data_IF_573100352043
#
_entry.id   IF_573100352043
#
_cell.length_a   1.000
_cell.length_b   1.000
_cell.length_c   1.000
_cell.angle_alpha   90.00
_cell.angle_beta   90.00
_cell.angle_gamma   90.00
#
_symmetry.space_group_name_H-M   'P 1'
#
loop_
_entity.id
_entity.type
_entity.pdbx_description
1 polymer ?
#
# COMPACT_ATOMS: atom_id res chain seq x y z
N UNK A 1 56.48 -20.58 -23.84
CA UNK A 1 57.62 -19.20 -23.80
C UNK A 1 56.81 -18.68 -22.53
N UNK A 2 57.53 -18.47 -21.47
CA UNK A 2 57.07 -18.13 -20.61
C UNK A 2 57.12 -16.32 -20.78
N UNK A 3 55.83 -15.49 -20.91
CA UNK A 3 55.82 -14.14 -21.00
C UNK A 3 56.74 -13.13 -19.73
N UNK A 4 57.76 -12.72 -19.79
CA UNK A 4 58.11 -12.03 -19.30
C UNK A 4 56.59 -11.26 -18.40
N UNK A 5 57.03 -11.65 -16.77
CA UNK A 5 56.08 -10.83 -15.47
C UNK A 5 55.91 -9.43 -16.73
N UNK A 6 55.06 -9.16 -16.95
CA UNK A 6 55.11 -7.52 -17.53
C UNK A 6 54.59 -6.75 -16.12
N UNK A 7 54.80 -5.16 -16.25
CA UNK A 7 54.27 -4.29 -15.70
C UNK A 7 54.42 -4.24 -14.26
N UNK A 8 55.70 -3.26 -14.12
CA UNK A 8 55.40 -2.54 -12.50
C UNK A 8 56.50 -2.86 -11.69
N UNK A 9 55.93 -4.64 -11.05
CA UNK A 9 56.73 -5.08 -9.93
C UNK A 9 58.66 -5.77 -10.49
N UNK A 10 58.70 -5.96 -11.82
CA UNK A 10 60.12 -5.78 -12.15
C UNK A 10 60.53 -4.97 -11.93
N UNK A 11 60.03 -3.54 -12.45
CA UNK A 11 60.75 -2.31 -12.65
C UNK A 11 60.69 -1.74 -11.41
N UNK A 12 59.88 -1.98 -10.58
CA UNK A 12 60.27 -1.49 -8.77
C UNK A 12 61.66 -2.43 -7.97
N UNK A 13 61.49 -3.88 -8.47
CA UNK A 13 62.35 -4.53 -8.19
C UNK A 13 63.67 -4.03 -8.27
N UNK A 14 63.83 -3.75 -10.19
CA UNK A 14 65.11 -3.09 -10.73
C UNK A 14 65.66 -2.14 -10.24
N UNK A 15 64.65 -1.09 -9.85
CA UNK A 15 64.47 0.22 -9.28
C UNK A 15 65.42 0.15 -8.26
N UNK A 16 64.99 -0.55 -7.69
CA UNK A 16 65.28 -0.78 -5.88
C UNK A 16 66.57 -1.83 -5.80
N UNK A 17 66.44 -2.53 -6.60
CA UNK A 17 68.13 -3.09 -6.76
C UNK A 17 68.90 -2.46 -7.44
N UNK A 18 69.22 -1.65 -8.32
CA UNK A 18 69.87 -0.35 -8.86
C UNK A 18 70.08 0.23 -7.86
N UNK A 19 69.74 0.94 -7.22
CA UNK A 19 69.53 2.00 -5.89
C UNK A 19 70.28 1.54 -4.79
N UNK A 20 69.72 0.06 -4.71
CA UNK A 20 71.23 -0.59 -3.54
C UNK A 20 71.80 -1.11 -3.60
N UNK A 21 72.20 -1.95 -4.86
CA UNK A 21 73.78 -1.84 -5.27
C UNK A 21 74.51 -1.04 -5.09
N UNK A 22 74.99 0.10 -4.64
CA UNK A 22 75.32 1.07 -5.18
C UNK A 22 75.78 1.59 -6.13
N UNK A 23 74.92 1.60 -7.80
CA UNK A 23 75.36 1.90 -8.79
C UNK A 23 73.90 2.23 -9.21
N UNK A 24 74.07 3.43 -9.29
CA UNK A 24 72.95 4.12 -10.04
C UNK A 24 72.77 4.39 -11.50
N UNK A 25 73.99 4.51 -11.96
CA UNK A 25 74.26 4.40 -13.25
C UNK A 25 73.77 3.35 -14.10
N UNK A 26 72.79 2.05 -13.36
CA UNK A 26 72.37 0.96 -13.89
C UNK A 26 70.96 1.68 -14.23
N UNK A 27 70.40 2.53 -13.84
CA UNK A 27 69.00 3.66 -14.36
C UNK A 27 69.37 4.26 -15.97
N UNK A 28 70.66 4.58 -16.01
CA UNK A 28 71.17 5.57 -17.22
C UNK A 28 71.66 4.66 -18.14
N UNK A 29 71.49 3.28 -18.12
CA UNK A 29 71.56 1.72 -19.28
C UNK A 29 70.79 2.08 -20.06
N UNK A 30 70.89 2.12 -21.34
CA UNK A 30 70.24 1.87 -22.96
C UNK A 30 69.11 0.90 -22.75
N UNK A 31 69.28 -0.50 -21.52
CA UNK A 31 68.27 -1.98 -21.19
C UNK A 31 67.55 -1.22 -20.44
N UNK A 32 67.35 -0.26 -19.83
CA UNK A 32 66.66 0.17 -18.95
C UNK A 32 65.42 1.38 -19.38
N UNK A 33 65.87 1.89 -20.49
CA UNK A 33 65.45 3.29 -21.21
C UNK A 33 64.59 2.22 -22.03
N UNK A 34 64.90 1.06 -22.71
CA UNK A 34 63.85 0.38 -23.53
C UNK A 34 62.79 -0.67 -22.63
N UNK A 35 63.25 -1.04 -21.46
CA UNK A 35 62.33 -1.56 -20.26
C UNK A 35 61.25 -0.69 -20.25
N UNK A 36 62.04 0.89 -20.17
CA UNK A 36 60.35 1.64 -19.73
C UNK A 36 60.22 2.02 -21.21
N UNK A 37 60.09 2.03 -22.14
CA UNK A 37 59.46 2.40 -23.28
C UNK A 37 58.50 1.43 -24.02
N UNK A 38 58.60 0.29 -23.22
CA UNK A 38 57.74 -0.87 -23.84
C UNK A 38 56.80 -0.68 -22.06
N UNK A 39 56.67 0.12 -21.23
CA UNK A 39 55.95 -0.43 -20.38
C UNK A 39 54.38 0.60 -20.76
N UNK A 40 53.19 -0.09 -21.08
CA UNK A 40 51.82 0.54 -21.03
C UNK A 40 51.37 1.41 -19.91
N UNK A 41 50.92 2.30 -20.74
CA UNK A 41 50.39 3.68 -20.10
C UNK A 41 51.65 4.08 -19.64
N UNK A 42 52.89 4.11 -19.61
CA UNK A 42 53.91 4.99 -18.74
C UNK A 42 53.75 6.26 -19.16
N UNK A 43 53.69 7.37 -18.64
CA UNK A 43 54.09 8.88 -19.55
C UNK A 43 55.72 9.17 -18.53
N UNK A 44 55.59 9.10 -17.43
CA UNK A 44 56.91 9.50 -16.85
C UNK A 44 57.13 8.70 -15.49
N UNK A 45 58.59 8.62 -15.43
CA UNK A 45 59.01 8.28 -14.30
C UNK A 45 59.89 9.43 -13.89
N UNK A 46 60.19 9.31 -12.28
CA UNK A 46 61.14 10.07 -11.26
C UNK A 46 61.84 9.38 -10.36
N UNK A 47 63.04 8.36 -10.16
CA UNK A 47 63.61 8.18 -9.13
C UNK A 47 64.28 9.22 -8.91
N UNK A 48 64.37 9.08 -7.39
CA UNK A 48 65.50 9.89 -6.59
C UNK A 48 65.45 9.16 -5.35
N UNK A 49 67.12 9.10 -4.86
CA UNK A 49 67.99 9.06 -3.63
C UNK A 49 68.63 9.29 -3.19
N UNK A 50 70.02 8.50 -2.13
CA UNK A 50 71.41 8.86 -2.44
C UNK A 50 72.10 7.77 -2.56
N UNK A 51 73.43 7.78 -3.30
CA UNK A 51 74.52 7.18 -3.40
C UNK A 51 75.29 6.55 -2.09
N UNK A 52 74.53 5.62 -2.15
CA UNK A 52 75.84 4.86 -0.54
C UNK A 52 76.90 4.83 -0.49
N UNK A 53 78.02 5.25 -1.41
CA UNK A 53 79.01 4.75 -1.91
C UNK A 53 79.36 6.91 -1.56
N UNK A 54 78.34 7.49 -1.77
CA UNK A 54 79.35 9.38 -2.29
C UNK A 54 78.27 9.76 -1.54
N UNK A 55 76.99 9.51 -0.90
CA UNK A 55 76.25 10.16 0.31
C UNK A 55 75.85 11.64 -0.59
N UNK A 56 75.61 11.61 -2.14
CA UNK A 56 75.48 12.45 -2.68
C UNK A 56 73.75 11.94 -3.33
N UNK A 57 72.67 13.05 -3.45
CA UNK A 57 71.30 13.19 -4.39
C UNK A 57 71.98 12.70 -5.74
N UNK A 58 71.09 11.46 -6.20
CA UNK A 58 70.72 11.03 -7.38
C UNK A 58 69.35 11.15 -7.52
N UNK A 59 69.27 11.41 -8.73
CA UNK A 59 68.08 11.40 -9.06
C UNK A 59 67.91 11.48 -10.64
N UNK A 60 66.73 10.34 -11.36
CA UNK A 60 67.10 9.91 -12.81
C UNK A 60 65.30 10.09 -13.00
N UNK A 61 65.78 10.90 -14.19
CA UNK A 61 63.99 10.84 -14.98
C UNK A 61 63.77 10.60 -16.37
N UNK A 62 62.74 9.76 -16.61
CA UNK A 62 62.11 9.40 -17.74
C UNK A 62 61.08 10.02 -18.22
N UNK A 63 60.88 10.65 -19.45
CA UNK A 63 59.72 11.13 -20.35
C UNK A 63 59.01 10.24 -21.67
N UNK A 64 58.07 9.28 -21.66
CA UNK A 64 58.02 8.69 -22.54
C UNK A 64 57.50 9.22 -23.80
N UNK A 65 57.15 10.56 -24.20
CA UNK A 65 56.63 11.09 -24.93
C UNK A 65 57.97 11.67 -25.95
N UNK A 66 58.88 11.90 -25.33
CA UNK A 66 60.50 12.41 -26.36
C UNK A 66 61.22 11.23 -26.38
N UNK A 67 61.14 9.92 -25.41
CA UNK A 67 61.62 8.82 -25.09
C UNK A 67 63.09 9.78 -24.96
N UNK A 68 63.05 10.41 -23.47
CA UNK A 68 64.45 10.85 -22.84
C UNK A 68 64.43 10.43 -21.61
N UNK A 69 66.03 9.87 -21.01
CA UNK A 69 66.27 9.33 -19.73
C UNK A 69 67.64 10.28 -19.64
N UNK A 70 67.00 10.62 -18.62
CA UNK A 70 68.38 11.79 -17.69
C UNK A 70 68.85 11.91 -16.41
N UNK A 71 69.86 12.43 -15.97
CA UNK A 71 70.52 12.30 -15.05
C UNK A 71 69.61 13.77 -14.40
N UNK A 72 69.15 13.90 -13.47
CA UNK A 72 68.06 14.91 -13.03
C UNK A 72 68.91 16.16 -11.79
N UNK A 73 70.14 15.84 -11.07
CA UNK A 73 70.73 16.37 -10.46
C UNK A 73 72.29 15.82 -10.12
N UNK A 74 73.04 16.95 -10.21
CA UNK A 74 74.61 17.26 -10.50
C UNK A 74 74.89 18.18 -9.15
N UNK A 75 76.04 18.07 -8.75
CA UNK A 75 76.34 18.46 -7.40
C UNK A 75 76.69 19.49 -8.14
N UNK A 76 76.85 21.21 -7.34
CA UNK A 76 77.16 22.30 -7.61
C UNK A 76 78.50 22.75 -8.26
N UNK A 77 79.21 22.35 -7.84
CA UNK A 77 80.58 21.90 -8.08
C UNK A 77 80.97 21.14 -9.64
N UNK A 78 80.10 20.37 -9.81
CA UNK A 78 80.47 19.51 -11.01
C UNK A 78 81.01 19.66 -12.09
N UNK A 79 80.43 20.96 -12.95
CA UNK A 79 81.10 21.96 -14.08
C UNK A 79 82.44 22.22 -13.55
N UNK A 80 82.80 23.13 -12.21
CA UNK A 80 84.17 23.61 -11.47
C UNK A 80 84.81 22.00 -11.71
N UNK A 81 84.49 20.79 -10.82
CA UNK A 81 85.33 19.90 -11.19
C UNK A 81 86.02 19.09 -11.98
N UNK A 82 85.34 19.43 -12.95
CA UNK A 82 85.02 18.63 -14.47
C UNK A 82 86.63 19.41 -15.38
N UNK A 83 86.15 20.73 -15.19
CA UNK A 83 86.99 21.79 -15.56
C UNK A 83 88.55 21.66 -15.12
N UNK A 84 88.52 21.76 -13.72
CA UNK A 84 90.16 21.42 -12.95
C UNK A 84 90.78 19.68 -13.57
N UNK A 85 89.80 18.95 -13.84
CA UNK A 85 90.63 17.66 -14.33
C UNK A 85 90.68 17.52 -15.61
N UNK A 86 90.29 18.41 -16.48
CA UNK A 86 90.31 18.31 -17.98
C UNK A 86 91.50 19.24 -17.66
N UNK A 87 91.98 20.24 -17.11
CA UNK A 87 92.87 21.72 -17.05
C UNK A 87 94.13 20.48 -16.85
N UNK A 88 94.07 18.89 -15.60
CA UNK A 88 95.23 18.50 -15.12
C UNK A 88 95.91 17.55 -16.07
N UNK A 89 94.43 16.63 -16.95
CA UNK A 89 94.79 15.81 -18.01
C UNK A 89 95.84 16.77 -18.63
N UNK A 90 95.04 17.70 -19.38
CA UNK A 90 95.85 18.73 -20.35
C UNK A 90 97.59 18.92 -19.95
N UNK A 91 97.39 18.83 -18.87
CA UNK A 91 99.21 19.39 -18.44
C UNK A 91 99.78 18.03 -18.42
N UNK A 92 99.24 16.95 -18.14
CA UNK A 92 100.23 15.43 -18.30
C UNK A 92 99.95 15.06 -19.75
N UNK A 93 99.10 15.48 -20.51
CA UNK A 93 99.17 15.47 -22.27
C UNK A 93 100.67 15.81 -22.20
N UNK A 94 101.31 16.98 -21.45
CA UNK A 94 102.23 17.81 -22.05
C UNK A 94 104.32 16.81 -21.86
N UNK A 95 103.81 16.32 -20.59
CA UNK A 95 105.00 15.50 -20.30
C UNK A 95 105.54 14.33 -20.94
N UNK A 96 107.03 13.97 -21.27
CA UNK A 96 107.37 12.81 -21.61
C UNK A 96 107.00 11.89 -20.71
N UNK A 97 106.71 10.57 -21.83
CA UNK A 97 106.23 9.58 -21.47
C UNK A 97 104.79 9.30 -21.38
N UNK A 98 103.53 10.23 -21.28
CA UNK A 98 102.36 9.95 -21.31
C UNK A 98 101.64 9.01 -22.28
N UNK A 99 100.77 8.32 -21.98
CA UNK A 99 99.43 7.39 -22.39
C UNK A 99 98.92 8.27 -23.17
N UNK A 100 99.15 9.07 -24.19
CA UNK A 100 98.07 9.67 -25.24
C UNK A 100 96.82 8.91 -25.46
N UNK A 101 96.72 7.96 -25.67
CA UNK A 101 95.34 7.29 -26.01
C UNK A 101 94.26 7.35 -24.53
N UNK A 102 94.79 7.24 -23.66
CA UNK A 102 94.58 6.93 -22.26
C UNK A 102 93.72 8.36 -22.09
N UNK A 103 94.57 9.13 -22.22
CA UNK A 103 94.56 10.90 -21.78
C UNK A 103 93.41 11.23 -23.33
N UNK A 104 93.41 10.89 -24.23
CA UNK A 104 92.75 11.35 -24.97
C UNK A 104 91.31 11.04 -24.76
N UNK A 105 91.14 9.50 -24.70
CA UNK A 105 90.18 9.11 -24.16
C UNK A 105 89.28 9.90 -23.03
N UNK A 106 89.95 10.27 -22.17
CA UNK A 106 89.44 10.32 -20.83
C UNK A 106 88.78 12.21 -21.12
N UNK A 107 89.75 12.74 -21.74
CA UNK A 107 88.92 14.28 -22.23
C UNK A 107 87.75 14.17 -23.13
N UNK A 108 87.67 12.85 -24.14
CA UNK A 108 86.58 13.39 -24.75
C UNK A 108 85.39 12.54 -23.70
N UNK A 109 86.02 11.47 -22.83
CA UNK A 109 84.85 11.53 -21.78
C UNK A 109 84.24 12.36 -20.82
N UNK A 110 85.22 13.73 -20.91
CA UNK A 110 84.88 14.90 -20.03
C UNK A 110 84.17 15.58 -20.68
N UNK A 111 83.76 15.62 -21.79
CA UNK A 111 83.06 16.64 -23.18
C UNK A 111 81.99 15.79 -23.20
N UNK A 112 81.81 15.09 -23.35
CA UNK A 112 80.34 14.16 -23.07
C UNK A 112 79.95 14.27 -21.62
N UNK A 113 80.69 13.73 -20.34
CA UNK A 113 79.62 14.66 -19.37
C UNK A 113 79.46 15.68 -19.50
N UNK A 114 80.00 17.04 -19.96
CA UNK A 114 79.43 17.97 -19.89
C UNK A 114 78.31 18.79 -20.91
N UNK A 115 78.11 17.45 -22.46
CA UNK A 115 77.12 17.51 -22.82
C UNK A 115 75.93 17.52 -22.38
N UNK A 116 76.16 15.94 -21.41
CA UNK A 116 74.78 15.32 -21.16
C UNK A 116 74.32 16.42 -19.33
N UNK A 117 75.07 17.21 -18.86
CA UNK A 117 75.50 18.34 -18.04
C UNK A 117 74.26 19.32 -18.19
N UNK A 118 74.17 19.88 -19.89
CA UNK A 118 73.63 20.80 -20.50
C UNK A 118 72.34 20.18 -20.82
N UNK A 119 72.47 19.00 -21.54
CA UNK A 119 71.30 18.69 -21.52
C UNK A 119 70.19 18.19 -20.30
N UNK A 120 70.54 17.68 -19.13
CA UNK A 120 69.92 17.58 -17.87
C UNK A 120 69.55 19.11 -17.68
N UNK A 121 70.25 20.39 -17.16
CA UNK A 121 69.26 21.71 -17.44
C UNK A 121 68.52 22.08 -18.45
N UNK A 122 68.62 21.84 -19.12
CA UNK A 122 67.65 21.82 -20.49
C UNK A 122 66.46 21.18 -19.84
N UNK A 123 66.62 19.93 -19.88
CA UNK A 123 65.18 18.68 -19.79
C UNK A 123 64.97 18.91 -18.50
N UNK A 124 65.03 19.79 -17.09
CA UNK A 124 64.70 19.94 -15.75
C UNK A 124 63.95 21.11 -16.04
N UNK A 125 64.55 22.37 -16.94
CA UNK A 125 63.88 23.31 -16.75
C UNK A 125 62.47 23.02 -17.94
N UNK A 126 62.66 22.30 -19.02
CA UNK A 126 61.53 22.16 -19.59
C UNK A 126 60.43 20.83 -19.70
N UNK A 127 60.57 19.92 -18.65
CA UNK A 127 59.79 18.68 -18.21
C UNK A 127 59.63 18.30 -17.00
N UNK A 128 60.34 19.10 -16.39
CA UNK A 128 60.43 19.07 -14.79
C UNK A 128 59.39 19.40 -13.58
N UNK A 129 59.01 21.13 -14.54
CA UNK A 129 58.47 21.94 -13.82
C UNK A 129 57.04 21.76 -14.01
N UNK A 130 56.62 20.88 -15.00
CA UNK A 130 54.80 20.15 -15.30
C UNK A 130 54.54 19.23 -14.35
N UNK A 131 56.28 18.77 -13.70
CA UNK A 131 55.02 17.13 -13.18
C UNK A 131 55.21 17.84 -11.29
N UNK A 132 55.63 18.74 -11.15
CA UNK A 132 55.90 19.47 -9.67
C UNK A 132 54.05 19.77 -8.99
N UNK A 133 53.49 20.01 -10.62
CA UNK A 133 51.96 19.87 -10.04
C UNK A 133 51.44 19.04 -9.51
N UNK A 134 51.60 17.54 -9.85
CA UNK A 134 51.07 16.64 -9.37
C UNK A 134 52.41 15.70 -8.05
N UNK A 135 53.11 16.06 -8.15
CA UNK A 135 53.74 15.65 -6.72
C UNK A 135 53.25 16.93 -5.32
N UNK A 136 53.18 18.38 -5.65
CA UNK A 136 52.12 18.97 -4.62
C UNK A 136 51.08 18.16 -3.20
N UNK A 137 50.57 17.21 -3.73
CA UNK A 137 49.69 16.48 -3.00
C UNK A 137 50.25 15.41 -2.53
N UNK A 138 51.37 14.78 -2.72
CA UNK A 138 52.49 13.74 -1.84
C UNK A 138 51.90 12.77 -1.77
N UNK A 139 50.75 12.16 -2.06
CA UNK A 139 50.04 10.66 -1.96
C UNK A 139 49.77 10.20 -3.08
N UNK A 140 49.34 8.85 -3.43
CA UNK A 140 48.79 8.31 -4.23
C UNK A 140 47.54 8.39 -5.18
N UNK A 141 47.06 9.14 -6.28
CA UNK A 141 45.99 9.27 -6.39
C UNK A 141 45.76 9.13 -8.29
N UNK A 142 44.52 9.05 -8.50
CA UNK A 142 43.98 8.63 -9.54
C UNK A 142 43.19 10.11 -10.16
N UNK A 143 43.61 10.65 -11.44
CA UNK A 143 42.50 11.40 -11.54
C UNK A 143 41.81 11.22 -12.74
N UNK A 144 40.76 11.12 -12.53
CA UNK A 144 39.62 10.11 -13.79
C UNK A 144 39.62 11.44 -15.13
N UNK A 145 39.65 12.46 -14.54
CA UNK A 145 39.05 13.55 -15.72
C UNK A 145 40.16 13.82 -16.71
N UNK A 146 41.36 13.74 -16.33
CA UNK A 146 42.65 14.15 -16.63
C UNK A 146 43.65 12.45 -17.86
N UNK A 147 42.69 11.38 -16.85
CA UNK A 147 42.79 10.58 -17.27
C UNK A 147 44.22 9.62 -16.87
N UNK A 148 45.14 10.37 -15.84
CA UNK A 148 45.96 9.96 -14.95
C UNK A 148 46.02 9.06 -13.97
N UNK A 149 47.29 8.46 -14.04
CA UNK A 149 47.69 7.70 -13.06
C UNK A 149 48.88 7.52 -11.60
N UNK A 150 48.96 8.43 -10.74
CA UNK A 150 50.10 8.64 -10.09
C UNK A 150 50.47 8.23 -8.54
N UNK A 151 51.31 7.52 -9.06
CA UNK A 151 52.29 6.44 -8.13
C UNK A 151 53.25 6.77 -7.54
N UNK A 152 53.43 7.09 -6.30
CA UNK A 152 54.51 6.69 -5.55
C UNK A 152 55.31 5.81 -4.46
N UNK A 153 55.92 5.31 -4.68
CA UNK A 153 56.31 4.35 -3.44
C UNK A 153 57.55 4.55 -3.19
N UNK A 154 58.34 4.29 -1.46
CA UNK A 154 59.60 3.87 -1.14
C UNK A 154 60.22 3.48 -1.36
N UNK A 155 61.57 3.20 -1.73
CA UNK A 155 62.66 2.39 -2.15
C UNK A 155 62.61 1.19 -1.14
N UNK A 156 63.53 0.27 -1.26
CA UNK A 156 63.26 -0.42 -0.25
C UNK A 156 65.46 -0.76 0.79
N UNK A 157 65.93 0.34 0.27
CA UNK A 157 66.82 0.38 0.56
C UNK A 157 67.32 1.56 1.86
N UNK A 158 68.27 1.37 2.86
CA UNK A 158 68.69 1.90 4.18
C UNK A 158 68.52 3.44 4.00
N UNK A 159 68.38 3.89 2.90
CA UNK A 159 68.97 5.33 2.17
C UNK A 159 68.01 6.06 2.00
N UNK A 160 66.43 6.03 2.27
CA UNK A 160 65.61 7.09 2.32
C UNK A 160 65.22 7.15 0.76
N UNK A 161 65.27 6.14 -0.65
CA UNK A 161 65.01 6.89 -1.92
C UNK A 161 63.35 6.49 -2.21
N UNK A 162 62.84 6.95 -3.08
CA UNK A 162 61.48 6.97 -3.49
C UNK A 162 61.39 7.02 -5.19
N UNK A 163 60.52 6.43 -5.39
CA UNK A 163 60.11 6.42 -6.97
C UNK A 163 58.35 6.78 -7.47
N UNK A 164 58.55 7.91 -8.44
CA UNK A 164 57.56 8.16 -8.74
C UNK A 164 57.35 8.39 -10.26
N UNK A 165 56.02 7.85 -10.54
CA UNK A 165 55.61 7.19 -12.18
C UNK A 165 53.99 8.19 -12.18
N UNK A 166 53.70 8.16 -13.46
CA UNK A 166 52.79 8.60 -13.66
C UNK A 166 52.53 7.84 -14.79
N UNK A 167 50.74 7.30 -15.42
CA UNK A 167 50.03 6.53 -16.49
C UNK A 167 49.16 7.47 -16.52
N UNK A 168 48.69 7.23 -17.90
CA UNK A 168 47.68 7.37 -18.85
C UNK A 168 46.63 6.40 -18.84
N UNK A 169 45.59 6.56 -18.47
CA UNK A 169 44.61 5.39 -17.58
C UNK A 169 43.17 6.10 -18.23
N UNK A 170 43.05 7.07 -19.52
CA UNK A 170 42.35 7.46 -20.30
C UNK A 170 41.74 6.33 -20.77
N UNK A 171 41.66 5.68 -21.23
CA UNK A 171 40.93 4.48 -21.51
C UNK A 171 39.82 3.29 -20.49
N UNK A 172 40.31 3.86 -19.13
CA UNK A 172 39.36 3.19 -18.27
C UNK A 172 38.56 4.07 -17.45
N UNK A 173 38.73 5.67 -17.68
CA UNK A 173 37.90 6.78 -17.80
C UNK A 173 36.86 6.75 -18.83
N UNK A 174 37.83 6.27 -20.06
CA UNK A 174 36.50 6.17 -21.20
C UNK A 174 35.27 5.15 -20.94
N UNK A 175 35.94 4.16 -20.58
CA UNK A 175 35.36 2.90 -20.05
C UNK A 175 33.99 3.02 -18.99
N UNK A 176 34.02 4.33 -18.24
CA UNK A 176 33.34 3.99 -16.86
C UNK A 176 32.30 5.10 -17.01
N UNK A 177 32.44 6.01 -18.12
CA UNK A 177 31.85 7.18 -19.00
C UNK A 177 30.62 5.98 -19.91
N UNK A 178 30.96 5.00 -20.95
CA UNK A 178 30.10 4.03 -21.78
C UNK A 178 29.29 3.26 -20.68
N UNK A 179 29.64 2.87 -19.61
CA UNK A 179 29.27 2.16 -18.42
C UNK A 179 27.99 2.83 -17.69
N UNK A 180 28.36 4.11 -17.15
CA UNK A 180 26.97 5.07 -16.77
C UNK A 180 25.76 4.96 -17.71
N UNK A 181 26.11 5.22 -18.92
CA UNK A 181 25.34 5.55 -20.12
C UNK A 181 24.64 4.41 -20.00
N UNK A 182 25.27 3.19 -20.62
CA UNK A 182 24.46 2.29 -20.47
C UNK A 182 23.83 1.88 -19.46
N UNK A 183 23.87 2.03 -18.20
CA UNK A 183 23.18 1.58 -16.86
C UNK A 183 22.14 2.73 -17.08
N UNK A 184 21.84 3.62 -17.11
CA UNK A 184 21.17 5.08 -17.27
C UNK A 184 20.17 4.38 -18.51
N UNK A 185 20.39 4.04 -19.81
CA UNK A 185 19.95 3.17 -20.63
C UNK A 185 18.93 2.27 -20.11
N UNK A 186 19.36 1.27 -19.74
CA UNK A 186 18.96 -0.27 -18.89
C UNK A 186 17.81 0.27 -17.84
N UNK A 187 18.54 1.11 -17.25
CA UNK A 187 17.32 1.62 -15.96
C UNK A 187 15.96 2.07 -16.77
N UNK A 188 16.34 2.98 -17.82
CA UNK A 188 15.10 3.74 -18.50
C UNK A 188 14.10 2.93 -18.95
N UNK A 189 14.80 1.76 -19.68
CA UNK A 189 13.75 0.82 -20.53
C UNK A 189 13.43 -0.49 -19.49
N UNK A 190 13.43 -0.88 -18.59
CA UNK A 190 12.99 -0.96 -17.27
C UNK A 190 12.02 -1.15 -16.40
N UNK A 191 11.98 0.35 -16.71
CA UNK A 191 11.01 1.56 -15.92
C UNK A 191 9.86 1.54 -16.83
N UNK A 192 10.36 1.84 -18.22
CA UNK A 192 8.98 1.85 -19.09
C UNK A 192 8.18 0.40 -19.23
N UNK A 193 9.10 -1.14 -19.31
CA UNK A 193 8.53 -1.93 -19.24
C UNK A 193 7.35 -2.37 -18.06
N UNK A 194 7.67 -1.63 -16.69
CA UNK A 194 7.13 -1.98 -15.32
C UNK A 194 5.79 -0.96 -15.49
N UNK A 195 5.82 -0.02 -15.91
CA UNK A 195 4.38 0.56 -16.13
C UNK A 195 3.36 0.29 -16.59
N UNK A 196 3.25 -1.03 -17.48
CA UNK A 196 2.16 -1.70 -18.30
C UNK A 196 2.12 -3.14 -17.45
N UNK A 197 2.77 -3.28 -16.89
CA UNK A 197 2.43 -4.52 -15.70
C UNK A 197 1.77 -3.51 -14.33
N UNK A 198 2.34 -2.55 -14.22
CA UNK A 198 1.50 -2.31 -12.64
C UNK A 198 0.16 -1.48 -13.01
N UNK A 199 -0.02 -1.16 -14.49
CA UNK A 199 -1.11 -0.71 -14.82
C UNK A 199 -2.57 -1.85 -15.06
N UNK A 200 -1.60 -2.93 -15.48
CA UNK A 200 -2.62 -4.35 -15.56
C UNK A 200 -2.88 -4.70 -14.45
N UNK A 201 -1.71 -4.70 -13.70
CA UNK A 201 -2.01 -5.17 -11.98
C UNK A 201 -3.51 -4.40 -11.82
N UNK A 202 -3.27 -2.98 -11.46
CA UNK A 202 -4.09 -2.14 -11.08
C UNK A 202 -5.48 -2.43 -11.38
N UNK A 203 -5.33 -2.13 -13.00
CA UNK A 203 -6.78 -2.62 -13.36
C UNK A 203 -7.49 -3.67 -13.22
N UNK A 204 -7.03 -4.58 -13.53
CA UNK A 204 -7.35 -6.18 -13.19
C UNK A 204 -7.89 -6.86 -11.83
N UNK A 205 -7.15 -6.37 -11.01
CA UNK A 205 -6.82 -6.65 -9.65
C UNK A 205 -7.74 -5.53 -8.72
N UNK A 206 -6.90 -4.66 -8.74
CA UNK A 206 -6.97 -3.39 -7.42
C UNK A 206 -8.49 -2.56 -7.62
N UNK A 207 -8.77 -2.33 -8.90
CA UNK A 207 -9.79 -1.69 -8.90
C UNK A 207 -11.33 -2.26 -8.68
N UNK A 208 -11.57 -3.80 -8.83
CA UNK A 208 -12.38 -4.45 -8.64
C UNK A 208 -12.46 -4.75 -7.79
N UNK A 209 -11.45 -5.13 -6.58
CA UNK A 209 -12.00 -5.50 -5.53
C UNK A 209 -11.95 -4.47 -4.72
N UNK A 210 -11.52 -2.93 -4.76
CA UNK A 210 -12.13 -1.62 -4.32
C UNK A 210 -13.71 -1.78 -4.60
N UNK A 211 -13.95 -1.71 -5.51
CA UNK A 211 -15.58 -1.55 -6.00
C UNK A 211 -16.92 -2.57 -5.06
N UNK A 212 -15.79 -3.66 -5.14
CA UNK A 212 -16.19 -5.06 -4.40
C UNK A 212 -16.43 -5.05 -3.16
N UNK A 213 -15.48 -4.17 -2.66
CA UNK A 213 -15.26 -3.98 -0.57
C UNK A 213 -16.49 -2.54 -0.59
N UNK A 214 -16.29 -2.05 -1.20
CA UNK A 214 -17.35 -0.81 -1.33
C UNK A 214 -19.08 -0.68 -1.42
N UNK A 215 -18.93 -1.86 -2.20
CA UNK A 215 -20.46 -2.99 -2.57
C UNK A 215 -20.66 -3.41 -0.56
N UNK A 216 -19.59 -4.22 -0.14
CA UNK A 216 -19.65 -4.76 1.02
C UNK A 216 -19.70 -3.57 2.10
N UNK A 217 -19.62 -2.61 1.86
CA UNK A 217 -19.87 -1.79 3.13
C UNK A 217 -21.24 -0.99 2.99
N UNK A 218 -22.07 -1.40 1.67
CA UNK A 218 -23.48 -0.75 1.58
C UNK A 218 -24.71 -1.45 2.55
N UNK A 219 -25.71 -1.13 2.91
CA UNK A 219 -27.07 -1.89 3.31
C UNK A 219 -27.79 -2.81 2.57
N UNK A 220 -27.60 -4.01 3.39
CA UNK A 220 -28.37 -4.98 2.46
C UNK A 220 -29.35 -4.76 2.09
N UNK A 221 -30.79 -4.03 2.33
CA UNK A 221 -31.31 -3.42 1.49
C UNK A 221 -31.22 -2.92 0.05
N UNK A 222 -29.70 -2.26 0.19
CA UNK A 222 -29.09 -1.30 -1.08
C UNK A 222 -28.60 -2.06 -1.54
N UNK A 223 -27.67 -2.88 -1.48
CA UNK A 223 -27.03 -4.31 -1.84
C UNK A 223 -28.58 -5.01 -3.22
N UNK A 224 -29.73 -5.36 -2.52
CA UNK A 224 -30.82 -6.09 -3.16
C UNK A 224 -30.64 -5.00 -5.26
N UNK A 225 -30.43 -3.75 -4.75
CA UNK A 225 -30.89 -2.83 -5.95
C UNK A 225 -29.84 -2.61 -7.03
N UNK A 226 -28.39 -3.33 -6.95
CA UNK A 226 -27.56 -2.86 -6.93
C UNK A 226 -26.69 -4.03 -7.66
N UNK A 227 -26.38 -4.38 -9.06
CA UNK A 227 -25.52 -5.37 -9.64
C UNK A 227 -24.21 -5.02 -9.02
N UNK A 228 -24.00 -6.46 -8.24
CA UNK A 228 -22.79 -6.80 -7.96
C UNK A 228 -21.56 -6.45 -8.71
N UNK A 229 -20.95 -5.76 -8.39
CA UNK A 229 -19.58 -5.66 -9.69
C UNK A 229 -18.81 -7.25 -9.70
N UNK A 230 -18.51 -7.48 -11.16
CA UNK A 230 -17.57 -8.33 -11.29
C UNK A 230 -17.91 -9.54 -11.36
N UNK A 231 -19.52 -9.90 -11.31
CA UNK A 231 -20.16 -11.00 -11.12
C UNK A 231 -19.98 -11.96 -12.77
N UNK A 232 -19.42 -11.29 -13.85
CA UNK A 232 -19.44 -11.61 -15.39
C UNK A 232 -18.25 -12.08 -15.71
N UNK A 233 -16.71 -11.39 -14.46
CA UNK A 233 -15.94 -12.34 -14.19
C UNK A 233 -15.33 -13.73 -14.15
N UNK A 234 -14.09 -14.28 -15.12
CA UNK A 234 -14.20 -15.94 -15.13
C UNK A 234 -12.98 -16.36 -14.15
N UNK A 235 -12.66 -15.44 -13.43
CA UNK A 235 -11.24 -15.94 -12.37
C UNK A 235 -11.86 -15.68 -11.20
N UNK A 236 -11.10 -15.43 -10.35
CA UNK A 236 -11.17 -15.97 -8.64
C UNK A 236 -11.55 -14.52 -8.56
N UNK A 237 -11.75 -13.03 -8.99
CA UNK A 237 -12.14 -12.33 -8.67
C UNK A 237 -13.83 -12.71 -8.78
N UNK A 238 -14.40 -13.06 -10.05
CA UNK A 238 -16.07 -13.22 -10.29
C UNK A 238 -16.44 -14.42 -9.63
N UNK A 239 -15.60 -15.48 -9.15
CA UNK A 239 -15.72 -16.07 -8.27
C UNK A 239 -15.94 -16.14 -6.77
N UNK A 240 -15.49 -14.99 -6.50
CA UNK A 240 -15.61 -13.92 -5.34
C UNK A 240 -17.04 -13.48 -5.18
N UNK A 241 -16.92 -12.71 -6.04
CA UNK A 241 -18.48 -11.81 -6.46
C UNK A 241 -19.56 -12.74 -6.85
N UNK A 242 -19.83 -13.83 -7.08
CA UNK A 242 -20.45 -14.62 -7.03
C UNK A 242 -20.65 -15.62 -6.04
N UNK A 243 -20.06 -15.97 -4.73
CA UNK A 243 -19.80 -16.21 -3.64
C UNK A 243 -20.66 -15.33 -3.39
N UNK A 244 -19.91 -14.23 -3.16
CA UNK A 244 -20.35 -13.21 -2.25
C UNK A 244 -22.50 -13.34 -2.42
N UNK A 245 -22.16 -12.71 -3.71
CA UNK A 245 -24.09 -12.77 -4.03
C UNK A 245 -24.71 -13.52 -3.42
N UNK A 246 -24.79 -14.76 -3.56
CA UNK A 246 -25.45 -15.88 -2.99
C UNK A 246 -25.86 -16.09 -1.57
N UNK A 247 -24.71 -15.46 -0.99
CA UNK A 247 -24.89 -15.14 1.04
C UNK A 247 -25.77 -13.87 0.88
N UNK A 248 -25.30 -13.09 0.09
CA UNK A 248 -26.44 -11.98 0.38
C UNK A 248 -27.73 -12.52 0.29
N UNK A 249 -27.90 -13.18 -0.57
CA UNK A 249 -29.45 -13.79 -1.02
C UNK A 249 -29.81 -14.49 0.32
N UNK A 250 -28.63 -15.05 0.70
CA UNK A 250 -29.58 -15.67 1.51
C UNK A 250 -29.49 -15.32 3.01
N UNK A 251 -28.78 -14.28 3.10
CA UNK A 251 -29.53 -13.41 4.38
C UNK A 251 -30.53 -12.27 3.99
N UNK A 252 -30.89 -12.10 3.18
CA UNK A 252 -32.68 -11.31 2.51
C UNK A 252 -32.98 -12.78 3.20
N UNK A 253 -33.33 -13.67 2.30
CA UNK A 253 -34.19 -14.52 2.03
C UNK A 253 -34.51 -14.98 3.91
N UNK A 254 -33.17 -15.22 4.71
CA UNK A 254 -33.63 -15.45 6.14
C UNK A 254 -34.40 -14.67 6.41
N UNK A 255 -33.78 -13.19 6.58
CA UNK A 255 -34.20 -11.99 7.37
C UNK A 255 -36.32 -11.63 6.73
N UNK A 256 -36.16 -12.47 5.66
CA UNK A 256 -38.06 -12.35 5.62
C UNK A 256 -38.49 -13.29 6.05
N UNK A 257 -37.69 -14.77 6.46
CA UNK A 257 -38.42 -15.71 7.23
C UNK A 257 -38.58 -15.74 8.11
N UNK A 258 -37.58 -15.00 8.88
CA UNK A 258 -37.25 -14.27 10.55
C UNK A 258 -38.65 -13.34 10.90
N UNK A 259 -39.15 -12.65 9.45
CA UNK A 259 -39.74 -10.76 9.52
C UNK A 259 -41.34 -11.79 9.74
N UNK A 260 -41.30 -12.31 8.39
CA UNK A 260 -42.72 -13.80 8.52
C UNK A 260 -43.18 -14.43 9.74
N UNK A 261 -42.36 -15.20 10.24
CA UNK A 261 -42.38 -15.96 11.67
C UNK A 261 -42.47 -14.88 12.79
N UNK A 262 -42.05 -13.59 12.99
CA UNK A 262 -42.30 -12.61 13.44
C UNK A 262 -43.72 -11.86 13.59
N UNK A 263 -44.73 -12.29 12.50
CA UNK A 263 -45.89 -11.34 12.29
C UNK A 263 -47.05 -12.18 12.66
N UNK A 264 -46.68 -13.19 14.13
CA UNK A 264 -47.95 -13.83 14.90
C UNK A 264 -47.74 -14.16 16.14
N UNK A 265 -48.46 -13.83 17.00
CA UNK A 265 -48.54 -13.63 18.22
C UNK A 265 -48.07 -15.32 18.58
N UNK A 266 -47.24 -15.28 19.56
CA UNK A 266 -46.86 -17.37 20.10
C UNK A 266 -47.53 -17.78 21.46
N UNK A 267 -48.86 -17.35 21.38
CA UNK A 267 -49.64 -17.57 22.14
C UNK A 267 -50.97 -17.90 21.44
N UNK A 268 -51.16 -17.14 20.51
CA UNK A 268 -52.87 -17.12 20.24
C UNK A 268 -53.15 -17.61 18.83
N UNK A 269 -51.51 -17.67 18.18
CA UNK A 269 -51.48 -17.52 16.86
C UNK A 269 -51.69 -16.49 15.73
N UNK A 270 -52.24 -15.74 16.35
CA UNK A 270 -53.40 -14.63 15.60
C UNK A 270 -51.92 -13.78 14.96
N UNK A 271 -52.50 -12.78 14.19
CA UNK A 271 -51.17 -11.69 13.38
C UNK A 271 -51.29 -10.64 15.05
N UNK A 272 -49.96 -9.89 14.65
CA UNK A 272 -49.66 -9.55 15.74
C UNK A 272 -49.97 -7.74 15.57
N UNK A 273 -49.27 -6.90 15.95
CA UNK A 273 -49.77 -5.24 16.12
C UNK A 273 -48.79 -5.15 14.41
N UNK A 274 -47.68 -5.43 14.60
CA UNK A 274 -47.03 -4.81 13.30
C UNK A 274 -47.42 -5.70 11.96
N UNK A 275 -48.41 -6.42 11.85
CA UNK A 275 -49.12 -7.26 10.38
C UNK A 275 -50.67 -5.99 10.05
N UNK A 276 -50.79 -5.20 10.90
CA UNK A 276 -52.48 -4.54 10.79
C UNK A 276 -52.03 -3.35 9.60
N UNK A 277 -51.34 -2.58 9.22
CA UNK A 277 -51.19 -1.55 8.06
C UNK A 277 -50.94 -2.29 6.76
N UNK A 278 -50.54 -3.52 6.72
CA UNK A 278 -50.33 -4.81 5.48
C UNK A 278 -51.66 -5.30 5.65
N UNK A 279 -52.06 -5.41 6.07
CA UNK A 279 -53.54 -6.39 6.38
C UNK A 279 -54.82 -5.24 5.88
N UNK A 280 -54.31 -4.00 6.29
CA UNK A 280 -55.07 -2.95 6.38
C UNK A 280 -55.37 -2.78 4.35
N UNK A 281 -53.93 -2.51 4.29
CA UNK A 281 -53.73 -2.78 2.66
C UNK A 281 -54.30 -3.42 1.53
N UNK A 282 -54.19 -4.75 2.08
CA UNK A 282 -54.87 -6.29 1.73
C UNK A 282 -56.02 -5.78 1.72
N UNK A 283 -56.98 -5.45 2.21
CA UNK A 283 -58.18 -5.36 2.60
C UNK A 283 -58.86 -3.98 1.45
N UNK A 284 -58.55 -3.11 1.63
CA UNK A 284 -57.88 -2.01 0.78
C UNK A 284 -58.28 -2.36 -0.95
N UNK A 285 -57.16 -3.25 -0.98
CA UNK A 285 -56.94 -3.67 -2.70
C UNK A 285 -58.00 -4.39 -3.03
N UNK A 286 -58.51 -5.86 -2.00
CA UNK A 286 -59.50 -6.88 -2.14
C UNK A 286 -61.03 -6.13 -2.35
N UNK A 287 -61.24 -5.18 -1.99
CA UNK A 287 -62.90 -4.67 -1.00
C UNK A 287 -62.75 -2.82 -1.32
N UNK A 288 -62.29 -2.61 -3.00
CA UNK A 288 -62.06 -1.27 -3.15
C UNK A 288 -63.51 -0.09 -3.13
N UNK A 289 -64.56 -0.73 -3.51
CA UNK A 289 -65.92 -0.09 -3.06
C UNK A 289 -66.50 -0.48 -1.56
N UNK A 290 -65.79 -0.71 -0.55
CA UNK A 290 -66.06 -1.23 0.91
C UNK A 290 -65.34 -0.02 1.87
N UNK A 291 -66.12 0.19 3.02
CA UNK A 291 -65.70 0.90 4.08
C UNK A 291 -64.70 -0.27 5.09
N UNK A 292 -63.44 -0.02 5.26
CA UNK A 292 -62.63 -0.48 5.95
C UNK A 292 -62.92 -0.36 7.60
N UNK A 293 -63.58 -1.31 8.44
CA UNK A 293 -63.53 -1.01 9.66
C UNK A 293 -62.53 -1.82 10.96
N UNK A 294 -61.77 -1.17 11.66
CA UNK A 294 -61.37 -1.49 12.80
C UNK A 294 -62.17 -1.68 14.21
N UNK A 295 -61.97 -2.95 14.31
CA UNK A 295 -62.67 -3.39 15.69
C UNK A 295 -62.00 -3.67 16.73
N UNK A 296 -61.60 -2.82 17.99
CA UNK A 296 -60.94 -2.70 19.17
C UNK A 296 -61.84 -3.34 19.78
N UNK A 297 -61.14 -4.82 20.72
CA UNK A 297 -61.96 -5.56 21.12
C UNK A 297 -60.88 -6.39 22.69
N UNK A 298 -61.38 -6.45 23.96
CA UNK A 298 -61.12 -6.22 24.64
C UNK A 298 -61.63 -7.11 25.87
N UNK A 299 -61.20 -8.27 26.45
CA UNK A 299 -62.17 -8.89 27.50
C UNK A 299 -62.10 -8.50 28.62
N UNK A 300 -63.51 -8.22 28.75
CA UNK A 300 -63.82 -7.46 30.25
C UNK A 300 -63.61 -8.69 31.51
N UNK A 301 -62.66 -7.28 32.60
CA UNK A 301 -62.85 -7.46 33.76
C UNK A 301 -61.43 -9.15 34.02
N UNK A 302 -60.79 -9.49 32.61
CA UNK A 302 -59.61 -10.10 32.29
C UNK A 302 -58.76 -10.41 33.49
N UNK A 303 -58.27 -8.78 34.14
CA UNK A 303 -57.21 -9.15 35.16
C UNK A 303 -58.00 -10.08 36.33
N UNK A 304 -58.90 -9.71 37.10
CA UNK A 304 -59.76 -10.23 38.04
C UNK A 304 -60.37 -12.01 37.53
N UNK A 305 -60.40 -12.16 36.30
CA UNK A 305 -60.39 -13.58 35.75
C UNK A 305 -58.66 -14.47 36.03
N UNK A 306 -58.06 -13.72 36.20
CA UNK A 306 -56.39 -14.23 36.22
C UNK A 306 -55.92 -14.51 37.55
N UNK A 307 -57.00 -12.99 38.37
CA UNK A 307 -56.40 -13.55 39.86
C UNK A 307 -57.19 -14.58 40.46
N UNK A 308 -58.38 -14.62 40.20
CA UNK A 308 -59.07 -16.04 40.29
C UNK A 308 -58.50 -17.29 39.94
N UNK A 309 -58.32 -17.52 38.48
CA UNK A 309 -58.51 -19.06 37.74
C UNK A 309 -56.74 -19.09 37.74
N UNK A 310 -55.79 -18.00 37.74
CA UNK A 310 -54.42 -18.09 37.52
C UNK A 310 -53.91 -17.94 36.11
N UNK A 311 -52.85 -17.62 36.00
CA UNK A 311 -52.57 -17.17 34.27
C UNK A 311 -52.41 -18.19 33.58
N UNK A 312 -52.31 -19.56 33.87
CA UNK A 312 -52.11 -20.95 33.02
C UNK A 312 -53.58 -20.52 32.49
N UNK A 313 -55.16 -20.66 33.24
CA UNK A 313 -56.41 -20.62 32.64
C UNK A 313 -56.80 -19.43 31.89
N UNK A 314 -55.87 -17.90 32.23
CA UNK A 314 -55.67 -16.57 31.41
C UNK A 314 -55.72 -17.21 30.58
N UNK A 315 -54.53 -17.63 30.18
CA UNK A 315 -53.87 -17.73 28.68
C UNK A 315 -54.55 -19.20 27.81
N UNK A 316 -55.23 -19.96 28.28
CA UNK A 316 -56.18 -20.98 27.69
C UNK A 316 -57.67 -20.42 26.65
N UNK A 317 -57.93 -19.07 28.00
CA UNK A 317 -59.00 -18.43 27.51
C UNK A 317 -58.73 -17.56 26.46
N UNK A 318 -57.60 -16.82 26.68
CA UNK A 318 -56.97 -15.53 25.21
C UNK A 318 -57.01 -16.38 24.06
N UNK A 319 -56.75 -18.02 23.87
CA UNK A 319 -56.46 -19.22 23.37
C UNK A 319 -57.84 -19.16 22.99
N UNK A 320 -58.82 -19.42 23.33
CA UNK A 320 -60.12 -19.77 22.99
C UNK A 320 -60.55 -18.50 22.39
N UNK A 321 -60.69 -17.25 22.79
CA UNK A 321 -61.17 -16.05 22.43
C UNK A 321 -60.59 -15.49 20.98
N UNK A 322 -59.31 -15.85 20.84
CA UNK A 322 -58.78 -15.93 20.05
C UNK A 322 -59.68 -16.98 18.94
N UNK A 323 -59.10 -17.60 18.83
CA UNK A 323 -59.85 -18.63 17.82
C UNK A 323 -61.48 -18.55 17.28
N UNK A 324 -62.10 -17.60 18.23
CA UNK A 324 -63.54 -17.43 17.64
C UNK A 324 -63.01 -15.96 17.08
N UNK A 325 -62.44 -15.31 17.31
CA UNK A 325 -62.03 -14.00 17.08
C UNK A 325 -62.04 -13.97 15.19
N UNK A 326 -60.79 -15.08 15.10
CA UNK A 326 -59.83 -15.56 13.93
C UNK A 326 -61.33 -16.39 12.95
N UNK A 327 -62.14 -17.15 13.59
CA UNK A 327 -63.40 -17.92 12.67
C UNK A 327 -64.09 -16.82 12.34
N UNK A 328 -64.50 -15.76 13.23
CA UNK A 328 -65.36 -14.77 13.16
C UNK A 328 -64.79 -14.00 12.02
N UNK A 329 -62.98 -13.75 11.63
CA UNK A 329 -62.86 -12.75 10.56
C UNK A 329 -62.70 -13.01 9.46
N UNK A 330 -62.42 -14.82 9.45
CA UNK A 330 -62.76 -15.51 8.00
C UNK A 330 -63.79 -15.93 7.45
N UNK A 331 -64.94 -15.93 8.45
CA UNK A 331 -66.27 -15.60 7.53
C UNK A 331 -66.41 -14.70 7.14
N UNK A 332 -66.25 -13.75 7.68
CA UNK A 332 -66.28 -12.13 7.33
C UNK A 332 -65.33 -11.82 6.18
N UNK A 333 -64.07 -12.72 5.73
CA UNK A 333 -63.33 -12.12 4.67
C UNK A 333 -62.49 -11.11 4.94
N UNK A 334 -61.96 -11.53 6.79
CA UNK A 334 -60.96 -10.09 7.61
C UNK A 334 -60.13 -10.69 8.09
N UNK A 335 -59.51 -10.13 8.73
CA UNK A 335 -58.14 -10.25 9.66
C UNK A 335 -57.89 -9.94 10.97
N UNK A 336 -57.75 -11.02 11.93
CA UNK A 336 -57.67 -10.90 13.08
C UNK A 336 -56.16 -10.97 14.19
N UNK A 337 -56.45 -9.95 15.11
CA UNK A 337 -55.05 -9.51 15.41
C UNK A 337 -54.86 -9.34 17.12
N UNK A 338 -53.56 -9.72 17.84
CA UNK A 338 -53.49 -9.56 19.26
C UNK A 338 -52.88 -8.77 19.23
N UNK A 339 -53.16 -7.40 19.82
CA UNK A 339 -52.09 -6.03 20.54
C UNK A 339 -51.14 -6.11 21.50
N UNK A 340 -51.80 -7.04 22.15
CA UNK A 340 -50.95 -7.61 23.81
C UNK A 340 -51.65 -7.81 24.67
N UNK A 341 -51.35 -8.11 25.86
CA UNK A 341 -52.15 -9.03 26.57
C UNK A 341 -53.70 -9.31 26.40
N UNK A 342 -54.98 -8.42 26.76
CA UNK A 342 -55.94 -9.30 26.89
C UNK A 342 -56.91 -8.28 25.32
N UNK A 343 -56.11 -7.22 24.71
CA UNK A 343 -56.31 -6.64 23.83
C UNK A 343 -56.10 -7.42 22.13
N UNK A 344 -57.23 -7.39 21.91
CA UNK A 344 -57.75 -7.74 20.11
C UNK A 344 -58.11 -6.81 19.35
N UNK A 345 -57.76 -6.86 18.10
CA UNK A 345 -58.23 -6.23 17.05
C UNK A 345 -58.89 -7.01 15.65
N UNK A 346 -59.94 -6.97 15.25
CA UNK A 346 -60.32 -7.52 13.94
C UNK A 346 -60.53 -6.46 13.02
N UNK A 347 -60.39 -6.67 11.55
CA UNK A 347 -59.97 -5.65 10.64
C UNK A 347 -60.83 -6.40 9.34
N UNK A 348 -62.20 -5.55 8.84
CA UNK A 348 -63.34 -6.31 8.20
C UNK A 348 -63.54 -4.97 6.86
N UNK A 349 -64.21 -5.39 5.97
CA UNK A 349 -64.50 -4.70 5.01
C UNK A 349 -65.99 -4.62 4.83
N UNK A 350 -66.32 -3.83 5.14
CA UNK A 350 -68.23 -3.41 5.39
C UNK A 350 -69.11 -2.23 4.11
N UNK A 351 -70.01 -2.51 3.99
CA UNK A 351 -70.79 -1.49 3.33
C UNK A 351 -71.16 -0.27 3.67
N UNK A 352 -71.23 -0.25 4.97
CA UNK A 352 -71.77 0.89 5.87
C UNK A 352 -71.36 0.36 7.59
N UNK A 353 -71.49 1.19 8.15
CA UNK A 353 -71.40 1.26 9.88
C UNK A 353 -72.28 0.32 10.59
N UNK A 354 -73.34 0.41 9.79
CA UNK A 354 -74.64 -0.33 10.58
C UNK A 354 -74.32 -2.00 10.69
N UNK A 355 -74.21 -2.37 9.65
CA UNK A 355 -73.24 -4.06 9.38
C UNK A 355 -72.04 -3.96 9.67
N UNK A 356 -71.40 -3.03 9.84
CA UNK A 356 -70.13 -3.27 11.01
C UNK A 356 -70.52 -3.38 12.61
N UNK A 357 -71.60 -2.67 12.88
CA UNK A 357 -72.00 -2.97 14.46
C UNK A 357 -72.93 -4.16 14.79
N UNK A 358 -73.34 -4.66 13.63
CA UNK A 358 -74.02 -5.76 13.91
C UNK A 358 -73.41 -7.33 13.73
N UNK A 359 -72.01 -7.40 12.99
CA UNK A 359 -71.30 -7.70 12.86
C UNK A 359 -70.31 -7.84 14.62
N UNK A 360 -69.85 -6.91 15.26
CA UNK A 360 -69.46 -6.74 16.43
C UNK A 360 -70.34 -7.08 17.19
N UNK A 361 -71.47 -6.94 17.60
CA UNK A 361 -72.34 -7.48 18.12
C UNK A 361 -72.79 -9.44 18.20
N UNK A 362 -72.82 -9.52 16.67
CA UNK A 362 -72.66 -11.01 16.70
C UNK A 362 -71.49 -11.54 17.36
N UNK A 363 -70.29 -11.14 17.39
CA UNK A 363 -69.17 -11.36 17.92
C UNK A 363 -69.36 -10.95 19.63
N UNK A 364 -69.33 -10.53 19.95
CA UNK A 364 -70.19 -10.44 21.56
C UNK A 364 -71.21 -11.37 21.94
N UNK A 365 -71.91 -11.70 21.39
CA UNK A 365 -72.54 -12.61 21.51
C UNK A 365 -72.32 -13.91 21.14
N UNK A 366 -71.18 -14.50 20.32
CA UNK A 366 -70.45 -15.29 20.03
C UNK A 366 -69.51 -15.75 20.78
N UNK A 367 -69.14 -14.95 21.66
CA UNK A 367 -67.89 -14.75 22.67
C UNK A 367 -68.81 -15.37 24.27
N UNK A 368 -69.89 -14.46 24.03
CA UNK A 368 -70.67 -14.83 25.51
C UNK A 368 -71.33 -16.38 24.88
N UNK A 369 -71.70 -16.62 24.11
CA UNK A 369 -72.27 -17.77 24.14
C UNK A 369 -71.35 -19.15 24.06
N UNK A 370 -70.11 -18.96 24.19
CA UNK A 370 -68.57 -19.78 24.27
C UNK A 370 -68.56 -20.51 25.74
N UNK A 371 -70.10 -19.55 27.06
CA UNK A 371 -69.92 -19.78 28.29
C UNK A 371 -68.90 -20.41 29.26
N UNK A 372 -67.41 -19.91 28.73
CA UNK A 372 -66.54 -19.84 29.87
C UNK A 372 -66.99 -19.24 31.18
N UNK A 373 -66.73 -19.85 31.99
CA UNK A 373 -67.33 -19.54 33.62
C UNK A 373 -65.88 -18.16 33.65
N UNK A 374 -66.70 -17.59 34.89
CA UNK A 374 -65.92 -16.09 35.54
C UNK A 374 -66.81 -15.87 36.65
N UNK A 375 -66.61 -16.53 37.70
CA UNK A 375 -67.12 -16.23 39.09
C UNK A 375 -67.19 -15.20 39.60
N UNK A 376 -66.40 -14.22 39.21
CA UNK A 376 -65.78 -12.73 40.31
C UNK A 376 -65.56 -11.97 38.81
N UNK A 377 -66.65 -10.94 39.02
CA UNK A 377 -66.18 -9.98 37.44
C UNK A 377 -67.37 -9.47 37.00
N UNK A 378 -68.31 -10.41 36.61
CA UNK A 378 -69.22 -9.98 35.30
C UNK A 378 -70.80 -10.38 35.86
N UNK A 379 -71.84 -9.55 35.55
CA UNK A 379 -73.03 -9.87 35.90
C UNK A 379 -73.43 -11.35 35.13
N UNK A 380 -72.97 -11.67 33.69
CA UNK A 380 -73.33 -12.50 33.15
C UNK A 380 -72.88 -13.89 33.63
N UNK A 381 -71.65 -13.68 34.70
CA UNK A 381 -71.54 -14.91 34.95
C UNK A 381 -69.89 -16.06 34.12
N UNK A 382 -69.82 -15.27 32.80
CA UNK A 382 -69.08 -15.42 32.11
C UNK A 382 -67.98 -14.57 31.16
N UNK A 383 -67.28 -14.94 30.70
CA UNK A 383 -66.50 -13.97 29.86
C UNK A 383 -66.82 -13.61 28.61
N UNK A 384 -66.72 -11.78 28.64
CA UNK A 384 -67.51 -11.22 28.15
C UNK A 384 -66.55 -10.27 26.89
N UNK A 385 -66.76 -9.66 26.15
CA UNK A 385 -65.85 -8.59 25.42
C UNK A 385 -66.28 -7.49 25.58
N UNK A 386 -65.63 -6.30 25.18
CA UNK A 386 -66.25 -5.02 24.73
C UNK A 386 -65.66 -4.58 23.96
N UNK A 387 -65.88 -3.53 22.81
CA UNK A 387 -65.58 -3.52 21.34
C UNK A 387 -65.91 -2.28 20.92
N UNK A 388 -64.93 -1.85 20.35
CA UNK A 388 -65.12 -0.25 19.53
C UNK A 388 -64.75 -0.50 18.60
N UNK A 389 -65.58 0.15 17.67
CA UNK A 389 -65.39 0.32 15.99
C UNK A 389 -65.24 1.94 15.89
N UNK A 390 -63.72 1.78 14.77
CA UNK A 390 -63.61 2.94 14.02
C UNK A 390 -63.62 2.27 12.60
N UNK A 391 -64.14 3.50 10.95
CA UNK A 391 -63.85 3.56 10.09
C UNK A 391 -62.81 3.88 9.71
N UNK A 392 -62.03 3.22 8.19
CA UNK A 392 -61.40 4.19 7.56
C UNK A 392 -62.10 4.96 6.04
N UNK A 393 -61.43 6.33 6.27
CA UNK A 393 -62.34 6.65 4.92
C UNK A 393 -60.84 7.22 3.97
N UNK A 394 -59.80 7.23 4.13
CA UNK A 394 -58.69 7.16 3.77
C UNK A 394 -58.84 6.57 2.14
N UNK A 395 -58.17 6.92 1.23
CA UNK A 395 -58.10 6.04 -0.04
C UNK A 395 -56.71 5.32 -0.14
N UNK A 396 -55.51 5.85 0.51
CA UNK A 396 -54.17 5.79 0.86
C UNK A 396 -53.66 5.45 1.86
N UNK A 397 -53.88 3.67 2.20
CA UNK A 397 -53.25 2.82 3.67
C UNK A 397 -51.89 3.25 3.87
N UNK A 398 -51.53 4.01 5.15
CA UNK A 398 -50.28 4.27 5.30
C UNK A 398 -50.33 3.99 7.01
N UNK A 399 -49.04 3.95 7.88
CA UNK A 399 -49.01 3.68 9.01
C UNK A 399 -49.41 4.54 9.94
N UNK A 400 -49.69 6.27 9.71
CA UNK A 400 -50.49 6.78 10.26
C UNK A 400 -51.85 6.95 10.24
N UNK A 401 -52.42 6.48 8.79
CA UNK A 401 -54.01 5.64 8.94
C UNK A 401 -54.25 4.66 9.88
N UNK A 402 -53.45 3.62 9.64
CA UNK A 402 -53.46 2.71 10.58
C UNK A 402 -53.53 3.04 12.26
N UNK A 403 -52.40 3.96 12.67
CA UNK A 403 -52.60 4.22 14.00
C UNK A 403 -53.86 5.14 14.52
N UNK A 404 -54.35 5.89 13.69
CA UNK A 404 -55.55 6.90 13.56
C UNK A 404 -56.38 5.76 13.95
N UNK A 405 -57.01 4.68 12.75
CA UNK A 405 -58.13 3.97 13.06
C UNK A 405 -58.13 3.00 14.88
N UNK A 406 -56.96 2.83 15.12
CA UNK A 406 -56.32 2.19 16.33
C UNK A 406 -57.06 2.85 17.36
N UNK A 407 -56.10 4.24 17.36
CA UNK A 407 -56.49 5.00 18.31
C UNK A 407 -58.09 5.38 18.32
N UNK A 408 -58.79 5.68 17.09
CA UNK A 408 -60.45 6.25 17.58
C UNK A 408 -60.76 4.85 17.57
N UNK A 409 -60.80 3.95 17.63
CA UNK A 409 -61.32 2.64 18.06
C UNK A 409 -61.01 1.65 19.48
N UNK A 410 -59.92 2.38 20.00
CA UNK A 410 -59.55 2.61 21.69
C UNK A 410 -60.84 3.50 22.33
N UNK A 411 -60.81 4.87 21.56
CA UNK A 411 -61.87 5.70 22.21
C UNK A 411 -62.89 5.49 22.27
N UNK A 412 -63.41 4.66 21.36
CA UNK A 412 -65.15 3.66 21.23
C UNK A 412 -64.95 2.72 22.25
N UNK A 413 -64.17 2.06 22.30
CA UNK A 413 -63.95 0.77 23.38
C UNK A 413 -63.94 1.19 24.82
N UNK A 414 -63.09 2.26 25.24
CA UNK A 414 -62.76 3.34 26.46
C UNK A 414 -64.66 3.20 26.76
N UNK A 415 -65.36 4.31 25.88
CA UNK A 415 -66.77 4.58 26.24
C UNK A 415 -67.23 3.45 26.39
N UNK A 416 -66.92 2.25 25.82
CA UNK A 416 -68.20 0.90 25.98
C UNK A 416 -68.10 0.43 27.09
N UNK A 417 -66.78 0.67 27.65
CA UNK A 417 -66.29 0.01 28.90
C UNK A 417 -66.89 1.32 30.22
N UNK A 418 -66.96 2.06 30.18
CA UNK A 418 -67.48 2.99 30.76
C UNK A 418 -69.08 2.91 31.08
N UNK A 419 -69.87 2.52 29.84
CA UNK A 419 -71.11 2.19 30.02
C UNK A 419 -71.85 1.37 30.47
N UNK A 420 -70.90 0.11 30.84
CA UNK A 420 -70.68 -1.16 31.35
C UNK A 420 -70.65 -2.77 30.76
N UNK A 421 -69.38 -2.23 29.83
CA UNK A 421 -69.08 -3.41 29.62
C UNK A 421 -70.51 -4.34 28.46
N UNK A 422 -69.23 -5.41 27.93
CA UNK A 422 -70.47 -6.17 27.47
C UNK A 422 -71.32 -5.68 26.07
N UNK A 423 -70.40 -4.45 25.22
CA UNK A 423 -71.21 -3.90 24.55
C UNK A 423 -70.50 -3.52 23.24
N UNK A 424 -71.41 -2.30 22.43
CA UNK A 424 -70.46 -2.26 21.21
C UNK A 424 -70.42 -0.79 21.48
N UNK A 425 -69.96 -0.08 20.83
CA UNK A 425 -69.67 1.24 20.76
C UNK A 425 -68.87 1.79 19.55
N UNK A 426 -69.52 2.39 18.97
CA UNK A 426 -68.68 3.25 17.42
C UNK A 426 -68.51 4.64 17.83
N UNK A 427 -67.14 5.02 17.14
CA UNK A 427 -66.62 5.89 17.21
C UNK A 427 -67.80 7.23 16.50
N UNK A 428 -67.88 8.05 17.47
CA UNK A 428 -68.75 9.40 16.57
C UNK A 428 -67.67 10.60 16.51
N UNK A 429 -66.56 10.93 16.48
CA UNK A 429 -66.43 12.08 16.23
C UNK A 429 -66.29 12.69 14.78
N UNK A 430 -66.18 13.79 14.48
CA UNK A 430 -66.85 15.06 13.70
C UNK A 430 -66.13 14.11 12.03
N UNK A 431 -67.75 13.45 11.63
CA UNK A 431 -67.77 14.23 10.14
C UNK A 431 -67.21 13.68 8.76
N UNK A 432 -65.82 12.94 9.30
CA UNK A 432 -65.08 11.95 8.00
C UNK A 432 -65.74 10.92 7.03
N UNK A 433 -66.36 10.13 7.77
CA UNK A 433 -67.34 9.25 6.97
C UNK A 433 -68.38 9.33 6.35
N UNK A 434 -68.66 10.37 5.49
CA UNK A 434 -69.86 10.22 4.74
C UNK A 434 -69.45 9.79 3.24
N UNK A 435 -69.68 8.89 2.91
CA UNK A 435 -69.48 7.84 1.90
C UNK A 435 -70.48 8.82 0.74
N UNK A 436 -69.85 9.93 -0.23
CA UNK A 436 -70.13 10.66 -0.81
C UNK A 436 -70.83 10.06 -2.03
N UNK A 437 -72.08 9.87 -2.16
CA UNK A 437 -73.22 9.11 -2.88
C UNK A 437 -72.95 9.41 -4.53
#
# INVERSE_FOLDING_TARGET
>A
MHTKESSIVYLTSYISDAVMGSNYARLLLPSFKSDLSQQNGLKYILVSGKSSFTHQPISVAYLKSEDLLWRVDYPDDFLENLNRRQAKLEQKKAEPGADMVKINYLIERFEDARLQYQDSLFFNQQYLQNLEHFRQKGENHVDLDRGLLYIRFLLKNGYAGQAELLFDISDIAKLKILFIEDSVREFLVTVVLSIPVLMFLSFSISVPLKELAKHMRSSVEELDQQATPGIRRKDEIGDLARQFTKLVDSVVLKNKELDDLSRRDPLTGLLNRRSLTKQLQTLNEDFPDKILFGFYIDIDHFKAYNDTYGHIYGDNTLVLVAGEIDSFAREHSGFAFRLGGEEFMLLLASKDQDIAFNQAQGLCQRIENMAIEHAKGTSAKCVTVSIGIAGCCDQIINEDTTQGIIVRADEALYSAKELGRNLVQIYSGDNHCQLSR
#
